data_IF_677255766309
#
_entry.id   IF_677255766309
#
_cell.length_a   1.000
_cell.length_b   1.000
_cell.length_c   1.000
_cell.angle_alpha   90.00
_cell.angle_beta   90.00
_cell.angle_gamma   90.00
#
_symmetry.space_group_name_H-M   'P 1'
#
loop_
_entity.id
_entity.type
_entity.pdbx_description
1 polymer ?
#
# COMPACT_ATOMS: atom_id res chain seq x y z
N UNK A 1 -18.75 23.94 12.57
CA UNK A 1 -17.63 23.40 12.19
C UNK A 1 -17.01 22.72 11.03
N UNK A 2 -15.98 23.58 10.93
CA UNK A 2 -15.90 23.23 9.45
C UNK A 2 -14.84 21.64 9.93
N UNK A 3 -15.14 20.52 8.44
CA UNK A 3 -14.50 19.41 9.09
C UNK A 3 -12.87 19.19 8.78
N UNK A 4 -12.36 18.33 9.12
CA UNK A 4 -10.77 18.54 8.68
C UNK A 4 -10.70 18.62 7.11
N UNK A 5 -9.87 19.62 6.82
CA UNK A 5 -9.31 19.62 5.50
C UNK A 5 -7.90 18.71 5.66
N UNK A 6 -7.94 17.85 4.32
CA UNK A 6 -7.52 17.11 3.46
C UNK A 6 -6.89 17.69 2.90
N UNK A 7 -5.04 17.38 3.14
CA UNK A 7 -3.94 17.93 2.72
C UNK A 7 -3.33 17.11 1.09
N UNK A 8 -4.08 16.09 1.00
CA UNK A 8 -3.85 15.35 0.32
C UNK A 8 -5.12 14.60 -0.69
N UNK A 9 -5.50 14.58 -1.86
CA UNK A 9 -6.10 14.21 -2.83
C UNK A 9 -5.91 12.49 -2.93
N UNK A 10 -6.38 11.91 -3.96
CA UNK A 10 -6.71 10.32 -3.98
C UNK A 10 -5.20 10.30 -4.92
N UNK A 11 -4.93 11.08 -5.71
CA UNK A 11 -3.75 10.79 -6.69
C UNK A 11 -2.62 10.85 -5.52
N UNK A 12 -1.95 12.53 -5.01
CA UNK A 12 -0.88 12.10 -3.96
C UNK A 12 -1.08 11.03 -2.84
N UNK A 13 -2.21 10.76 -2.44
CA UNK A 13 -2.11 9.69 -1.18
C UNK A 13 -2.03 7.69 -2.07
N UNK A 14 -2.36 8.17 -3.27
CA UNK A 14 -1.99 6.93 -4.06
C UNK A 14 -0.05 6.71 -4.07
N UNK A 15 0.18 7.57 -4.57
CA UNK A 15 1.25 7.81 -4.77
C UNK A 15 2.19 7.66 -3.62
N UNK A 16 2.07 7.92 -2.36
CA UNK A 16 2.44 7.76 -1.04
C UNK A 16 2.19 6.51 -0.32
N UNK A 17 1.65 5.64 -0.77
CA UNK A 17 1.15 4.42 -0.99
C UNK A 17 1.99 3.56 -1.56
N UNK A 18 2.19 4.20 -2.58
CA UNK A 18 3.37 3.29 -3.75
C UNK A 18 4.66 3.63 -3.13
N UNK A 19 5.23 4.81 -2.46
CA UNK A 19 6.80 4.87 -2.40
C UNK A 19 6.43 4.01 -0.88
N UNK A 20 5.57 3.88 -0.06
CA UNK A 20 5.91 2.85 1.07
C UNK A 20 5.91 1.69 0.86
N UNK A 21 4.85 1.05 0.07
CA UNK A 21 4.69 -0.13 -0.37
C UNK A 21 6.14 -0.77 -0.79
N UNK A 22 6.22 -0.05 -2.05
CA UNK A 22 7.75 -0.68 -2.61
C UNK A 22 8.86 -0.06 -1.62
N UNK A 23 9.15 0.68 -1.30
CA UNK A 23 10.37 0.83 -0.33
C UNK A 23 9.85 -0.71 1.12
N UNK A 24 9.15 -0.85 1.36
CA UNK A 24 9.09 -1.90 2.86
C UNK A 24 9.52 -3.08 1.61
N UNK A 25 9.05 -3.11 0.56
CA UNK A 25 9.29 -4.40 -0.55
C UNK A 25 11.00 -4.35 -1.26
N UNK A 26 11.96 -3.33 -0.61
CA UNK A 26 13.24 -3.15 -1.16
C UNK A 26 14.30 -3.48 -0.18
N UNK A 27 13.42 -2.99 1.28
CA UNK A 27 14.04 -2.99 2.67
C UNK A 27 13.97 -4.64 3.55
N UNK A 28 13.46 -5.81 3.28
CA UNK A 28 13.50 -6.78 3.50
C UNK A 28 14.55 -7.51 4.42
N UNK A 29 15.55 -6.95 3.70
CA UNK A 29 16.74 -7.70 4.36
C UNK A 29 17.30 -6.53 5.30
N UNK A 30 16.81 -5.36 5.55
CA UNK A 30 17.37 -4.35 6.79
C UNK A 30 16.42 -5.09 7.69
N UNK A 31 17.15 -4.23 9.22
CA UNK A 31 16.61 -4.98 10.29
C UNK A 31 14.83 -5.01 10.53
N UNK A 32 14.40 -6.02 10.77
CA UNK A 32 12.48 -6.52 10.94
C UNK A 32 11.66 -5.27 11.04
N UNK A 33 12.28 -5.12 12.46
CA UNK A 33 11.49 -3.93 13.13
C UNK A 33 11.63 -2.61 12.57
N UNK A 34 12.66 -2.07 11.82
CA UNK A 34 12.96 -0.86 11.38
C UNK A 34 12.58 -0.54 9.71
N UNK A 35 12.61 -1.42 8.78
CA UNK A 35 12.12 -1.45 7.21
C UNK A 35 11.05 -1.56 7.12
N UNK A 36 10.52 -2.48 6.48
CA UNK A 36 9.27 -3.14 6.01
C UNK A 36 7.98 -2.55 7.05
N UNK A 37 8.44 -3.27 8.22
CA UNK A 37 7.22 -3.28 9.20
C UNK A 37 6.65 -2.17 9.64
N UNK A 38 7.76 -0.47 9.50
CA UNK A 38 7.29 0.46 10.05
C UNK A 38 6.71 1.20 8.62
N UNK A 39 6.82 0.84 7.28
CA UNK A 39 6.65 0.83 6.31
C UNK A 39 5.46 0.71 6.14
N UNK A 40 4.92 -0.60 6.15
CA UNK A 40 3.68 -1.41 5.69
C UNK A 40 2.67 -0.64 6.95
N UNK A 41 3.14 -0.63 8.53
CA UNK A 41 1.96 0.03 9.24
C UNK A 41 1.86 1.34 8.42
N UNK A 42 2.56 2.30 8.31
CA UNK A 42 2.45 3.51 7.58
C UNK A 42 1.59 3.14 6.13
N UNK A 43 1.59 2.57 5.56
CA UNK A 43 0.84 2.12 4.57
C UNK A 43 -0.62 1.94 4.43
N UNK A 44 -0.83 1.13 5.75
CA UNK A 44 -2.13 1.01 6.19
C UNK A 44 -2.68 1.71 6.67
N UNK A 45 -1.94 2.91 7.37
CA UNK A 45 -2.65 4.37 8.09
C UNK A 45 -2.67 5.21 6.93
N UNK A 46 -2.51 5.52 5.53
CA UNK A 46 -2.95 5.99 4.57
C UNK A 46 -3.77 5.22 4.06
N UNK A 47 -3.95 4.00 3.51
CA UNK A 47 -5.28 3.48 2.99
C UNK A 47 -6.81 3.50 3.88
N UNK A 48 -6.46 3.22 5.59
CA UNK A 48 -7.69 3.52 5.94
C UNK A 48 -8.14 4.70 6.19
N UNK A 49 -7.33 5.83 6.07
CA UNK A 49 -7.48 7.34 5.79
C UNK A 49 -8.42 7.31 4.66
N UNK A 50 -7.75 6.62 3.25
CA UNK A 50 -8.30 6.78 2.06
C UNK A 50 -9.43 6.01 1.56
N UNK A 51 -10.17 4.86 2.19
CA UNK A 51 -11.00 4.21 1.78
C UNK A 51 -12.59 4.16 1.82
N UNK A 52 -13.08 5.86 2.68
CA UNK A 52 -13.92 6.34 2.65
C UNK A 52 -14.39 7.44 1.26
N UNK A 53 -13.59 7.63 1.11
CA UNK A 53 -13.43 9.25 0.17
C UNK A 53 -12.42 8.54 -1.03
N UNK A 54 -11.82 7.14 -1.38
CA UNK A 54 -11.46 7.31 -2.90
C UNK A 54 -12.24 6.45 -3.56
N UNK A 55 -12.02 6.67 -5.11
CA UNK A 55 -12.64 5.56 -5.88
C UNK A 55 -12.93 4.62 -5.86
N UNK A 56 -13.99 3.97 -6.10
CA UNK A 56 -13.96 2.13 -5.72
C UNK A 56 -12.61 1.56 -5.99
N UNK A 57 -12.13 1.28 -7.09
CA UNK A 57 -10.53 0.78 -7.73
C UNK A 57 -9.80 1.14 -6.44
N UNK A 58 -9.48 2.43 -5.64
CA UNK A 58 -8.25 2.57 -5.32
C UNK A 58 -9.42 1.59 -3.73
N UNK A 59 -10.23 2.21 -2.92
CA UNK A 59 -10.61 1.47 -1.89
C UNK A 59 -10.82 0.05 -2.12
N UNK A 60 -11.25 -0.60 -3.13
CA UNK A 60 -11.13 -1.96 -3.09
C UNK A 60 -9.38 -1.99 -2.92
N UNK A 61 -8.56 -1.87 -3.47
CA UNK A 61 -7.17 -2.15 -3.65
C UNK A 61 -6.89 -1.99 -1.85
N UNK A 62 -7.11 -1.28 -1.34
CA UNK A 62 -6.67 -1.00 0.17
C UNK A 62 -7.27 -1.71 0.91
N UNK A 63 -8.56 -2.63 0.96
CA UNK A 63 -9.46 -3.52 1.82
C UNK A 63 -8.82 -5.00 1.59
N UNK A 64 -8.60 -4.94 -0.05
CA UNK A 64 -8.28 -6.44 0.12
C UNK A 64 -6.63 -6.83 -0.35
N UNK A 65 -6.26 -5.88 -0.25
CA UNK A 65 -4.26 -6.07 -0.58
C UNK A 65 -3.78 -5.73 0.35
N UNK A 66 -3.77 -4.33 0.86
CA UNK A 66 -3.22 -3.55 2.22
C UNK A 66 -3.93 -4.04 3.41
N UNK A 67 -4.69 -4.42 3.95
CA UNK A 67 -5.36 -4.67 5.28
C UNK A 67 -4.98 -6.16 5.79
N UNK A 68 -4.92 -7.05 4.24
CA UNK A 68 -4.93 -8.21 5.17
C UNK A 68 -2.91 -8.44 5.30
N UNK A 69 -2.20 -7.85 4.58
CA UNK A 69 -0.72 -7.48 5.09
C UNK A 69 -0.27 -7.85 6.28
N UNK A 70 0.27 -8.79 6.97
CA UNK A 70 1.15 -9.10 7.91
C UNK A 70 1.42 -7.51 8.54
N UNK A 71 1.07 -6.56 9.55
CA UNK A 71 2.06 -5.87 10.39
C UNK A 71 3.12 -6.39 11.48
N UNK A 72 3.87 -7.63 11.46
CA UNK A 72 4.73 -8.35 12.07
C UNK A 72 6.25 -8.36 11.33
N UNK A 73 7.00 -7.72 11.96
CA UNK A 73 8.40 -8.15 11.40
C UNK A 73 8.50 -9.27 10.57
N UNK A 74 9.06 -9.18 9.48
CA UNK A 74 9.68 -10.30 8.65
C UNK A 74 9.98 -11.29 9.32
N UNK A 75 9.16 -12.67 9.01
CA UNK A 75 9.10 -13.76 10.00
C UNK A 75 10.36 -14.35 9.33
N UNK A 76 11.01 -15.03 10.74
CA UNK A 76 12.18 -16.05 10.92
C UNK A 76 12.01 -17.10 9.26
N UNK A 77 10.27 -17.37 9.82
CA UNK A 77 9.86 -18.71 9.37
C UNK A 77 9.06 -18.02 8.15
N UNK A 78 8.76 -18.84 7.07
CA UNK A 78 7.75 -18.51 6.20
C UNK A 78 8.33 -16.81 5.53
N UNK A 79 9.41 -16.49 5.64
CA UNK A 79 9.87 -15.21 4.70
C UNK A 79 9.87 -15.39 3.09
N UNK A 80 9.71 -16.55 2.83
CA UNK A 80 9.68 -17.06 1.08
C UNK A 80 8.33 -16.36 0.70
N UNK A 81 6.76 -16.85 1.92
CA UNK A 81 5.31 -16.50 1.53
C UNK A 81 6.00 -15.10 1.94
N UNK A 82 6.36 -14.36 2.56
CA UNK A 82 6.04 -13.16 3.09
C UNK A 82 6.83 -12.45 1.91
N UNK A 83 7.61 -12.23 1.43
CA UNK A 83 8.40 -12.21 0.81
C UNK A 83 7.43 -11.93 -1.35
N UNK A 84 6.85 -13.56 -1.56
CA UNK A 84 5.72 -13.43 -2.20
C UNK A 84 4.31 -12.86 -2.64
N UNK A 85 4.14 -12.43 -0.49
CA UNK A 85 2.79 -11.41 -0.44
C UNK A 85 2.67 -9.88 -1.03
N UNK A 86 4.39 -9.51 -0.67
CA UNK A 86 4.71 -8.39 -0.40
C UNK A 86 5.00 -8.27 -2.12
N UNK A 87 5.34 -9.08 -2.86
CA UNK A 87 5.70 -8.98 -4.44
C UNK A 87 4.37 -8.89 -5.12
N UNK A 88 3.14 -9.79 -4.71
CA UNK A 88 1.63 -9.43 -5.22
C UNK A 88 0.86 -8.14 -4.59
N UNK A 89 1.43 -7.50 -3.46
CA UNK A 89 1.18 -6.42 -3.43
C UNK A 89 1.42 -5.16 -4.01
N UNK A 90 2.95 -5.45 -4.26
CA UNK A 90 3.55 -4.29 -5.60
C UNK A 90 2.88 -4.80 -7.01
N UNK A 91 2.62 -5.98 -7.45
CA UNK A 91 1.96 -6.39 -8.48
C UNK A 91 0.36 -5.30 -8.45
N UNK A 92 0.03 -5.85 -8.10
CA UNK A 92 -1.53 -5.13 -7.98
C UNK A 92 -1.51 -3.88 -7.87
N UNK A 93 -0.87 -3.09 -7.05
CA UNK A 93 -0.92 -2.03 -6.94
C UNK A 93 -0.24 -0.81 -8.12
N UNK A 94 1.05 -1.78 -8.62
CA UNK A 94 0.50 -1.27 -10.36
C UNK A 94 0.09 -1.47 -11.25
N UNK A 95 -1.30 -2.34 -10.68
CA UNK A 95 -1.93 -2.62 -12.22
C UNK A 95 -3.17 -1.69 -11.13
N UNK A 96 -3.39 -0.90 -10.01
CA UNK A 96 -4.25 -0.03 -10.03
C UNK A 96 -3.62 1.40 -10.84
N UNK A 97 -2.01 1.51 -10.52
CA UNK A 97 -1.89 2.82 -11.06
C UNK A 97 -1.92 3.10 -12.22
N UNK A 98 -1.50 1.65 -13.25
CA UNK A 98 -1.71 1.45 -14.65
C UNK A 98 -3.29 1.62 -15.37
N UNK A 99 -3.91 1.36 -13.92
CA UNK A 99 -5.82 1.55 -14.82
C UNK A 99 -5.86 3.65 -15.02
N UNK A 100 -5.45 3.81 -13.91
CA UNK A 100 -5.49 5.14 -13.01
C UNK A 100 -4.87 6.25 -14.40
N UNK A 101 -3.79 5.79 -14.35
CA UNK A 101 -2.77 6.89 -15.47
C UNK A 101 -2.35 6.90 -16.35
N UNK A 102 -2.40 5.20 -17.01
CA UNK A 102 -1.95 4.70 -18.17
C UNK A 102 -3.08 5.23 -19.63
N UNK A 103 -3.32 6.06 -20.33
CA UNK A 103 -3.87 6.53 -21.19
C UNK A 103 -4.78 5.22 -21.95
N UNK A 104 -5.92 4.64 -22.48
CA UNK A 104 -6.61 3.74 -23.15
C UNK A 104 -6.31 2.58 -22.63
N UNK A 105 -6.25 2.77 -21.08
CA UNK A 105 -6.44 1.35 -19.99
C UNK A 105 -7.71 1.31 -19.17
N UNK A 106 -8.36 1.81 -19.94
CA UNK A 106 -10.02 1.55 -18.97
C UNK A 106 -10.21 0.22 -18.99
N UNK A 107 -10.71 -0.29 -17.53
CA UNK A 107 -11.53 -1.06 -17.02
C UNK A 107 -12.74 -1.54 -17.81
#
# INVERSE_FOLDING_TARGET
MTGPVWVLDEDDALEVLAYLVTAARTQVDEAAEYGPMRLLTAARKVADRLASRASEPTAAFARDHVDPMPELAVPREGREEYLARLDALCAELGSVLAARYVPGRSS
#
